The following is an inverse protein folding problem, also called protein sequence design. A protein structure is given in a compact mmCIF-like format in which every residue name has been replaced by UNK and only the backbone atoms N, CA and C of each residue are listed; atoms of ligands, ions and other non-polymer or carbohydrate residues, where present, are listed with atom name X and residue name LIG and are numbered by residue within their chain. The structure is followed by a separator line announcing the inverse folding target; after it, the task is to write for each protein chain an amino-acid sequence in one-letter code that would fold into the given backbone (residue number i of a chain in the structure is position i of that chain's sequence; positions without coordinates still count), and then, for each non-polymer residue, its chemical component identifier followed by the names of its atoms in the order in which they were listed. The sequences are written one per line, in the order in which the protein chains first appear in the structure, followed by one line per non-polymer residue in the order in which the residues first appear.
data_IF_840873771111
#
_entry.id   IF_840873771111
#
_cell.length_a   1.000
_cell.length_b   1.000
_cell.length_c   1.000
_cell.angle_alpha   90.00
_cell.angle_beta   90.00
_cell.angle_gamma   90.00
#
_symmetry.space_group_name_H-M   'P 1'
#
loop_
_entity.id
_entity.type
_entity.pdbx_description
1 polymer ?
#
# COMPACT_ATOMS: atom_id res chain seq x y z
N UNK A 1 -27.15 42.50 25.75
CA UNK A 1 -25.99 42.49 25.33
C UNK A 1 -25.08 41.02 25.52
N UNK A 2 -25.45 40.26 24.19
CA UNK A 2 -24.72 39.12 23.95
C UNK A 2 -23.64 39.32 23.13
N UNK A 3 -22.73 38.17 23.78
CA UNK A 3 -21.51 38.42 23.60
C UNK A 3 -21.01 37.06 22.88
N UNK A 4 -20.88 36.99 21.69
CA UNK A 4 -20.50 36.06 20.66
C UNK A 4 -18.99 36.02 20.63
N UNK A 5 -18.79 35.01 21.42
CA UNK A 5 -17.44 34.38 21.14
C UNK A 5 -16.99 33.88 20.26
N UNK A 6 -16.18 34.23 18.91
CA UNK A 6 -15.88 33.74 17.83
C UNK A 6 -14.46 32.57 18.48
N UNK A 7 -15.14 31.23 18.16
CA UNK A 7 -14.08 30.25 18.35
C UNK A 7 -12.99 30.86 16.83
N UNK A 8 -12.30 31.30 16.71
CA UNK A 8 -11.07 31.35 15.62
C UNK A 8 -9.76 29.70 15.47
N UNK A 9 -10.90 28.95 15.18
CA UNK A 9 -10.27 27.56 14.79
C UNK A 9 -9.00 27.95 14.45
N UNK A 10 -7.75 28.06 14.78
CA UNK A 10 -6.42 27.77 14.08
C UNK A 10 -6.60 26.37 13.22
N UNK A 11 -6.66 26.00 12.14
CA UNK A 11 -5.88 24.67 11.81
C UNK A 11 -4.77 24.93 11.90
N UNK A 12 -4.53 23.53 13.38
CA UNK A 12 -3.09 23.57 13.41
C UNK A 12 -2.37 22.70 11.95
N UNK A 13 -1.70 23.71 11.10
CA UNK A 13 -0.97 23.26 9.67
C UNK A 13 0.38 22.39 10.87
N UNK A 14 0.13 21.24 10.63
CA UNK A 14 0.98 20.21 10.69
C UNK A 14 2.26 20.33 9.76
N UNK A 15 3.54 21.35 9.89
CA UNK A 15 4.86 20.96 9.22
C UNK A 15 5.44 20.05 9.38
N UNK A 16 6.22 19.60 8.23
CA UNK A 16 6.96 18.57 7.55
C UNK A 16 8.18 19.45 8.27
N UNK A 17 9.58 18.71 9.01
CA UNK A 17 10.27 19.34 9.69
C UNK A 17 11.57 18.57 9.33
N UNK A 18 11.80 17.53 9.23
CA UNK A 18 12.98 17.12 8.68
C UNK A 18 12.82 15.79 8.33
N UNK A 19 13.89 15.48 7.11
CA UNK A 19 13.55 14.20 5.93
C UNK A 19 14.39 13.17 7.06
N UNK A 20 13.12 11.84 7.45
CA UNK A 20 13.41 10.85 8.29
C UNK A 20 14.09 9.39 7.24
N UNK A 21 13.62 9.46 6.11
CA UNK A 21 14.00 8.25 4.94
C UNK A 21 13.38 8.37 3.70
N UNK A 22 13.98 8.31 2.82
CA UNK A 22 14.18 8.48 1.37
C UNK A 22 14.30 7.20 0.73
N UNK A 23 12.48 6.82 0.37
CA UNK A 23 12.26 5.15 -0.66
C UNK A 23 12.03 5.60 -1.76
N UNK A 24 11.56 4.66 -2.15
CA UNK A 24 11.06 4.66 -3.72
C UNK A 24 10.29 5.38 -4.49
N UNK A 25 8.99 5.26 -3.44
CA UNK A 25 7.72 5.67 -4.04
C UNK A 25 7.75 7.10 -2.98
N UNK A 26 8.45 7.41 -1.87
CA UNK A 26 8.01 8.22 -0.59
C UNK A 26 9.28 8.63 -0.34
N UNK A 27 9.29 10.16 0.34
CA UNK A 27 9.99 10.27 1.68
C UNK A 27 9.10 10.78 2.58
N UNK A 28 9.82 10.43 3.45
CA UNK A 28 9.18 10.52 4.80
C UNK A 28 9.80 11.21 6.16
N UNK A 29 8.89 12.42 6.10
CA UNK A 29 9.43 13.55 7.35
C UNK A 29 8.29 13.28 8.40
N UNK A 30 9.49 13.46 9.66
CA UNK A 30 9.19 14.21 10.78
C UNK A 30 8.02 15.24 10.86
N UNK A 31 7.02 15.31 11.45
CA UNK A 31 6.48 16.34 11.40
C UNK A 31 6.48 17.02 13.62
N UNK A 32 6.04 17.97 14.01
CA UNK A 32 5.75 18.48 15.09
C UNK A 32 5.35 17.84 16.01
N UNK A 33 4.41 16.65 15.98
CA UNK A 33 3.94 15.56 17.03
C UNK A 33 4.72 14.56 16.67
N UNK A 34 5.91 14.07 17.61
CA UNK A 34 6.66 12.73 16.92
C UNK A 34 6.21 11.27 16.88
N UNK A 35 5.03 11.22 17.21
CA UNK A 35 3.99 10.20 17.02
C UNK A 35 3.59 10.29 15.40
N UNK A 36 3.70 11.23 14.81
CA UNK A 36 3.12 11.22 13.14
C UNK A 36 4.04 11.91 12.56
N UNK A 37 4.00 11.22 10.98
CA UNK A 37 4.62 11.56 10.04
C UNK A 37 4.08 12.08 8.76
N UNK A 38 4.88 12.70 8.04
CA UNK A 38 4.33 13.08 6.56
C UNK A 38 5.41 12.04 5.83
N UNK A 39 4.32 11.59 4.88
CA UNK A 39 4.73 10.71 3.59
C UNK A 39 4.58 11.47 2.75
N UNK A 40 5.54 11.85 1.68
CA UNK A 40 5.63 12.90 0.87
C UNK A 40 5.49 12.36 -0.45
N UNK A 41 4.83 11.50 -1.78
CA UNK A 41 4.71 11.00 -2.63
C UNK A 41 5.58 11.32 -3.82
N UNK A 42 6.62 10.30 -4.50
CA UNK A 42 7.56 10.89 -5.82
C UNK A 42 6.92 10.41 -7.14
N UNK A 43 7.07 11.44 -8.32
CA UNK A 43 6.83 10.63 -9.56
C UNK A 43 7.80 9.79 -10.29
N UNK A 44 8.67 9.15 -9.04
CA UNK A 44 9.36 7.65 -9.42
C UNK A 44 8.64 6.24 -9.71
N UNK A 45 8.74 6.27 -10.60
CA UNK A 45 8.45 4.54 -11.19
C UNK A 45 9.90 4.07 -11.13
N UNK A 46 10.25 2.49 -10.05
CA UNK A 46 11.02 1.43 -10.34
C UNK A 46 10.87 0.17 -10.34
N UNK A 47 11.73 -0.50 -11.04
CA UNK A 47 11.26 -1.74 -11.45
C UNK A 47 12.88 -2.59 -11.11
N UNK A 48 12.79 -3.87 -11.07
CA UNK A 48 13.95 -5.06 -10.78
C UNK A 48 14.46 -4.08 -10.01
N UNK A 49 14.08 -4.43 -8.61
CA UNK A 49 14.73 -3.81 -7.64
C UNK A 49 15.41 -3.03 -7.70
N UNK A 50 15.06 -1.82 -8.35
CA UNK A 50 15.46 -0.36 -8.39
C UNK A 50 16.71 -0.25 -9.75
N UNK A 51 17.04 -1.15 -10.27
CA UNK A 51 17.99 -1.17 -11.72
C UNK A 51 17.33 -0.49 -12.74
N UNK A 52 15.75 -0.12 -12.77
CA UNK A 52 15.40 0.71 -14.29
C UNK A 52 14.99 1.76 -12.84
N UNK A 53 14.76 3.01 -13.42
CA UNK A 53 14.10 4.09 -12.73
C UNK A 53 13.91 4.92 -13.65
N UNK A 54 12.21 5.56 -13.44
CA UNK A 54 12.02 6.93 -14.54
C UNK A 54 11.43 7.87 -13.68
N UNK A 55 11.27 9.30 -13.54
CA UNK A 55 10.33 9.97 -13.32
C UNK A 55 8.93 10.24 -14.26
N UNK A 56 7.99 9.99 -13.71
CA UNK A 56 6.74 9.87 -14.71
C UNK A 56 5.44 11.05 -13.80
N UNK A 57 5.39 12.33 -14.30
CA UNK A 57 5.22 13.71 -13.89
C UNK A 57 3.28 12.73 -13.73
N UNK A 58 3.23 13.39 -12.55
CA UNK A 58 1.74 13.11 -11.76
C UNK A 58 1.55 11.52 -11.49
N UNK A 59 2.77 10.64 -11.39
CA UNK A 59 2.22 9.24 -10.82
C UNK A 59 2.41 9.52 -9.31
N UNK A 60 3.12 10.39 -8.26
CA UNK A 60 2.81 10.61 -6.79
C UNK A 60 1.68 10.81 -6.60
N UNK A 61 0.96 11.72 -7.51
CA UNK A 61 -0.04 12.55 -7.04
C UNK A 61 -1.58 11.58 -7.04
N UNK A 62 -1.24 10.68 -8.01
CA UNK A 62 -2.22 9.14 -8.18
C UNK A 62 -2.05 8.54 -7.18
N UNK A 63 -0.92 8.09 -6.96
CA UNK A 63 -1.03 7.03 -5.67
C UNK A 63 -1.14 7.64 -4.64
N UNK A 64 -0.77 8.61 -4.31
CA UNK A 64 -1.40 9.33 -2.58
C UNK A 64 -2.69 8.99 -2.92
N UNK A 65 -3.17 9.81 -4.06
CA UNK A 65 -4.91 9.93 -3.70
C UNK A 65 -5.64 8.41 -3.63
N UNK A 66 -5.23 7.28 -4.63
CA UNK A 66 -5.87 5.86 -4.07
C UNK A 66 -5.65 5.51 -2.89
N UNK A 67 -4.57 5.61 -2.64
CA UNK A 67 -4.03 5.23 -1.22
C UNK A 67 -4.41 5.86 -0.27
N UNK A 68 -5.33 6.45 -0.59
CA UNK A 68 -5.63 7.82 0.63
C UNK A 68 -7.59 7.38 0.79
N UNK A 69 -7.30 7.01 -0.56
CA UNK A 69 -9.32 6.98 -0.65
C UNK A 69 -9.40 5.38 -0.20
N UNK A 70 -8.43 4.46 -0.70
CA UNK A 70 -8.51 2.98 0.21
C UNK A 70 -8.79 2.62 1.46
N UNK A 71 -7.31 3.62 2.23
CA UNK A 71 -7.11 3.46 3.43
C UNK A 71 -8.20 4.25 4.27
N UNK A 72 -8.90 5.39 3.86
CA UNK A 72 -9.95 5.72 4.11
C UNK A 72 -11.35 4.50 4.72
N UNK A 73 -11.37 3.97 3.45
CA UNK A 73 -12.45 3.08 3.35
C UNK A 73 -12.24 2.11 3.92
N UNK A 74 -10.81 1.30 4.67
CA UNK A 74 -10.71 0.33 4.94
C UNK A 74 -10.20 0.75 6.75
N UNK A 75 -10.26 1.93 6.86
CA UNK A 75 -10.63 2.42 8.21
C UNK A 75 -12.26 2.38 8.47
N UNK A 76 -12.83 3.14 7.44
CA UNK A 76 -14.44 2.73 7.67
C UNK A 76 -14.84 1.67 7.87
N UNK A 77 -14.21 0.30 7.41
CA UNK A 77 -14.61 -1.04 7.38
C UNK A 77 -13.79 -1.35 8.82
N UNK A 78 -12.78 -0.51 9.86
CA UNK A 78 -12.81 -1.21 10.94
C UNK A 78 -11.38 -1.81 10.97
N UNK A 79 -10.51 -1.55 9.66
CA UNK A 79 -8.90 -2.02 9.94
C UNK A 79 -8.18 -0.54 10.38
N UNK A 80 -7.64 -1.54 11.69
CA UNK A 80 -6.45 -0.40 11.84
C UNK A 80 -5.89 -0.26 10.94
N UNK A 81 -5.11 1.13 10.26
CA UNK A 81 -4.09 1.85 9.99
C UNK A 81 -3.27 2.88 10.55
N UNK A 82 -2.20 3.09 9.81
CA UNK A 82 -1.39 3.83 10.37
C UNK A 82 -1.80 5.11 9.71
N UNK A 83 -2.73 5.40 8.42
CA UNK A 83 -3.26 6.69 8.15
C UNK A 83 -4.31 7.71 8.52
N UNK A 84 -3.94 8.80 8.69
CA UNK A 84 -4.75 9.73 9.85
C UNK A 84 -5.55 10.96 8.50
N UNK A 85 -5.35 11.37 7.95
CA UNK A 85 -5.81 12.38 6.50
C UNK A 85 -4.47 12.40 5.34
N UNK A 86 -5.11 12.51 4.00
CA UNK A 86 -4.89 13.44 3.18
C UNK A 86 -4.53 15.40 3.40
N UNK A 87 -3.45 15.60 3.20
CA UNK A 87 -3.08 16.98 3.67
C UNK A 87 -3.00 17.90 2.20
N UNK A 88 -2.44 17.15 0.90
CA UNK A 88 -2.70 18.02 0.26
C UNK A 88 -2.61 16.56 -0.95
N UNK A 89 -2.11 16.99 -2.66
CA UNK A 89 -2.10 15.91 -3.50
C UNK A 89 -1.11 15.18 -3.61
N UNK A 90 -0.30 15.50 -3.18
CA UNK A 90 0.96 14.38 -2.91
C UNK A 90 1.47 14.01 -1.27
N UNK A 91 0.60 14.63 -0.09
CA UNK A 91 1.00 14.31 1.13
C UNK A 91 0.21 13.69 1.78
N UNK A 92 0.45 12.77 2.65
CA UNK A 92 -0.31 12.14 4.03
C UNK A 92 0.07 12.63 5.15
N UNK A 93 -0.52 12.61 6.67
CA UNK A 93 -0.16 12.55 7.39
C UNK A 93 -0.37 10.99 8.28
N UNK A 94 0.27 10.25 8.61
CA UNK A 94 0.25 9.12 9.02
C UNK A 94 0.55 8.97 10.52
N UNK A 95 -0.06 7.90 11.46
CA UNK A 95 0.87 7.66 12.76
C UNK A 95 2.28 7.03 12.09
N UNK A 96 2.94 7.10 12.92
CA UNK A 96 4.47 6.84 13.19
C UNK A 96 4.60 5.32 13.90
N UNK A 97 5.00 4.28 12.75
CA UNK A 97 4.98 2.91 13.26
C UNK A 97 6.40 2.39 12.95
N UNK A 98 6.64 1.27 14.07
CA UNK A 98 7.94 0.81 13.92
C UNK A 98 7.59 -0.50 12.72
N UNK A 99 7.98 -0.14 11.53
CA UNK A 99 7.54 -1.30 10.76
C UNK A 99 8.12 -2.60 10.91
N UNK A 100 7.37 -3.92 10.99
CA UNK A 100 7.68 -5.25 10.75
C UNK A 100 8.63 -5.44 9.19
N UNK A 101 9.78 -5.84 9.31
CA UNK A 101 10.79 -5.77 8.02
C UNK A 101 10.02 -7.32 7.46
N UNK A 102 8.30 -7.44 6.73
CA UNK A 102 7.52 -7.92 6.14
C UNK A 102 7.24 -7.41 5.09
N UNK A 103 7.49 -7.86 3.72
CA UNK A 103 6.52 -7.72 2.82
C UNK A 103 4.95 -8.60 2.87
N UNK A 104 3.94 -8.91 2.99
CA UNK A 104 2.96 -9.22 3.39
C UNK A 104 2.11 -9.31 1.86
N UNK A 105 2.36 -10.67 1.07
CA UNK A 105 1.85 -10.76 -0.63
C UNK A 105 0.52 -11.71 -0.17
N UNK A 106 -0.64 -11.50 -0.69
CA UNK A 106 -2.13 -12.38 -0.90
C UNK A 106 -1.99 -12.56 -2.51
N UNK A 107 -1.83 -13.55 -2.55
CA UNK A 107 -2.68 -13.69 -3.83
C UNK A 107 -3.73 -14.48 -4.02
N UNK A 108 -5.22 -13.90 -5.09
CA UNK A 108 -5.71 -14.79 -5.68
C UNK A 108 -6.20 -15.27 -7.11
N UNK A 109 -5.35 -14.75 -7.50
CA UNK A 109 -4.76 -15.48 -9.21
C UNK A 109 -3.53 -15.81 -9.22
N UNK A 110 -2.75 -16.69 -10.23
CA UNK A 110 -1.36 -16.70 -10.35
C UNK A 110 -0.91 -15.31 -11.37
N UNK A 111 0.32 -14.51 -10.81
CA UNK A 111 0.78 -13.91 -11.86
C UNK A 111 2.15 -13.26 -11.66
N UNK A 112 3.05 -12.96 -11.91
CA UNK A 112 4.44 -12.33 -11.78
C UNK A 112 5.53 -13.37 -11.36
N UNK A 113 5.78 -13.11 -9.96
CA UNK A 113 6.97 -13.94 -9.34
C UNK A 113 6.36 -14.88 -9.29
N UNK A 114 5.11 -15.50 -8.64
CA UNK A 114 4.61 -16.35 -8.52
C UNK A 114 4.56 -17.64 -9.62
N UNK A 115 4.38 -17.04 -10.77
CA UNK A 115 3.84 -17.88 -12.02
C UNK A 115 5.30 -18.18 -12.68
N UNK A 116 6.12 -17.57 -12.14
CA UNK A 116 7.89 -17.36 -12.71
C UNK A 116 8.56 -18.62 -11.77
N UNK A 117 8.40 -18.64 -10.47
CA UNK A 117 8.95 -19.41 -9.39
C UNK A 117 8.36 -20.74 -9.36
N UNK A 118 6.84 -21.14 -9.53
CA UNK A 118 6.39 -22.18 -9.29
C UNK A 118 6.20 -22.91 -10.73
N UNK A 119 6.69 -22.41 -11.96
CA UNK A 119 6.50 -22.73 -13.31
C UNK A 119 4.74 -22.77 -13.48
N UNK A 120 4.12 -21.89 -13.31
CA UNK A 120 2.57 -22.02 -13.72
C UNK A 120 1.98 -21.13 -14.49
N UNK A 121 1.21 -21.14 -15.01
CA UNK A 121 0.58 -19.97 -16.29
C UNK A 121 -0.04 -18.94 -14.89
N UNK A 122 0.16 -17.87 -16.21
CA UNK A 122 -0.88 -16.33 -15.58
C UNK A 122 -2.13 -16.45 -15.60
N UNK A 123 -2.88 -16.06 -14.86
CA UNK A 123 -4.29 -15.93 -15.05
C UNK A 123 -5.05 -17.28 -14.24
N UNK A 124 -4.91 -18.15 -13.50
CA UNK A 124 -5.57 -19.16 -13.11
C UNK A 124 -5.45 -18.73 -11.58
N UNK A 125 -7.12 -19.07 -11.29
CA UNK A 125 -7.93 -18.58 -10.10
C UNK A 125 -7.40 -19.65 -9.08
N UNK A 126 -6.94 -19.38 -7.49
CA UNK A 126 -7.01 -19.81 -6.68
C UNK A 126 -7.76 -20.14 -6.07
N UNK A 127 -8.93 -21.16 -5.55
CA UNK A 127 -9.94 -22.07 -4.81
C UNK A 127 -9.49 -21.32 -3.38
N UNK A 128 -8.11 -20.83 -3.27
CA UNK A 128 -8.02 -20.40 -1.89
C UNK A 128 -6.93 -19.06 -1.95
N UNK A 129 -6.78 -18.13 -1.30
CA UNK A 129 -6.44 -17.23 -1.62
C UNK A 129 -4.75 -17.30 -0.98
N UNK A 130 -3.58 -16.96 -1.54
CA UNK A 130 -2.32 -17.65 -1.09
C UNK A 130 -1.29 -16.36 0.20
N UNK A 131 -1.29 -16.86 1.04
CA UNK A 131 -0.48 -15.71 1.85
C UNK A 131 0.78 -16.03 1.61
N UNK A 132 2.19 -15.36 1.28
CA UNK A 132 3.97 -15.64 1.25
C UNK A 132 4.38 -14.27 2.16
N UNK A 133 5.42 -14.69 2.57
CA UNK A 133 6.52 -13.41 3.10
C UNK A 133 7.50 -13.18 2.32
N UNK A 134 8.10 -12.27 2.38
CA UNK A 134 8.93 -11.69 1.79
C UNK A 134 9.56 -10.84 2.91
N UNK A 135 11.25 -11.37 3.39
CA UNK A 135 11.55 -10.34 4.27
C UNK A 135 12.37 -8.89 3.27
N UNK A 136 12.08 -8.34 4.03
CA UNK A 136 12.34 -6.67 3.36
C UNK A 136 13.57 -6.03 3.99
N UNK A 137 14.38 -6.86 2.86
CA UNK A 137 15.99 -6.45 3.38
C UNK A 137 16.66 -6.23 2.18
N UNK A 138 16.59 -5.00 1.10
CA UNK A 138 16.98 -4.36 0.14
C UNK A 138 18.74 -4.91 -0.27
N UNK A 139 19.14 -5.60 0.71
CA UNK A 139 20.57 -5.97 0.74
C UNK A 139 20.42 -7.60 0.02
N UNK A 140 19.30 -8.23 -0.01
CA UNK A 140 19.26 -9.61 0.56
C UNK A 140 18.13 -9.93 -0.99
N UNK A 141 17.69 -8.66 -1.78
CA UNK A 141 16.83 -8.60 -2.53
C UNK A 141 15.59 -9.29 -2.52
N UNK A 142 15.13 -9.07 -1.32
CA UNK A 142 13.78 -8.87 -0.65
C UNK A 142 12.90 -10.72 -0.82
N UNK A 143 14.15 -11.66 0.05
CA UNK A 143 14.03 -12.89 -0.60
C UNK A 143 12.48 -13.61 0.06
N UNK A 144 12.11 -14.54 -0.50
CA UNK A 144 10.88 -15.06 -0.08
C UNK A 144 11.16 -16.02 0.66
N UNK A 145 10.45 -15.84 2.12
CA UNK A 145 10.43 -16.95 3.02
C UNK A 145 9.44 -17.72 3.99
N UNK A 146 9.48 -18.96 4.92
CA UNK A 146 8.34 -19.26 5.27
C UNK A 146 7.83 -18.65 6.99
N UNK A 147 7.32 -19.26 7.42
CA UNK A 147 6.75 -18.72 8.67
C UNK A 147 7.92 -19.32 9.92
N UNK A 148 8.44 -20.60 9.52
CA UNK A 148 9.63 -20.98 10.43
C UNK A 148 10.97 -19.47 10.50
N UNK A 149 11.33 -19.41 9.05
CA UNK A 149 12.42 -18.51 8.71
C UNK A 149 11.80 -17.12 9.43
N UNK A 150 10.77 -16.28 9.31
CA UNK A 150 10.27 -15.40 10.57
C UNK A 150 10.28 -15.47 11.99
N UNK A 151 10.39 -16.74 12.33
CA UNK A 151 10.65 -16.64 13.83
C UNK A 151 11.81 -17.04 14.08
N UNK A 152 12.74 -18.00 13.27
CA UNK A 152 14.52 -17.93 13.47
C UNK A 152 14.82 -16.56 13.48
N UNK A 153 14.51 -15.64 12.69
CA UNK A 153 15.15 -14.45 12.37
C UNK A 153 14.49 -13.37 13.29
N UNK A 154 14.09 -13.62 14.40
CA UNK A 154 13.84 -13.25 15.52
C UNK A 154 12.50 -11.83 14.89
N UNK A 155 11.96 -11.61 13.55
CA UNK A 155 11.01 -10.93 12.97
C UNK A 155 9.54 -10.45 13.45
N UNK A 156 8.83 -11.72 13.93
CA UNK A 156 7.29 -11.68 14.10
C UNK A 156 7.17 -12.88 15.12
N UNK A 157 6.49 -13.29 16.29
CA UNK A 157 6.15 -14.13 17.04
C UNK A 157 5.25 -15.36 16.09
N UNK A 158 4.91 -16.52 16.85
CA UNK A 158 3.67 -17.18 16.03
C UNK A 158 2.51 -16.31 16.03
N UNK A 159 1.91 -15.81 16.78
CA UNK A 159 0.81 -15.19 16.96
C UNK A 159 0.56 -14.28 16.21
N UNK A 160 1.71 -12.96 16.15
CA UNK A 160 2.02 -11.95 14.90
C UNK A 160 1.57 -12.41 13.44
N UNK A 161 2.33 -13.79 13.14
CA UNK A 161 2.57 -14.22 12.03
C UNK A 161 0.97 -14.99 11.68
N UNK A 162 0.13 -15.37 12.29
CA UNK A 162 -1.13 -15.62 12.16
C UNK A 162 -1.74 -14.46 11.92
N UNK A 163 -1.96 -13.54 12.96
CA UNK A 163 -2.19 -11.99 12.90
C UNK A 163 -2.31 -11.44 11.53
N UNK A 164 -1.13 -11.77 11.48
CA UNK A 164 -0.60 -11.03 9.92
C UNK A 164 -1.20 -11.86 8.42
N UNK A 165 -1.49 -12.65 8.65
CA UNK A 165 -2.37 -13.63 7.72
C UNK A 165 -3.75 -13.10 7.30
N UNK A 166 -3.97 -13.03 8.70
CA UNK A 166 -5.93 -13.34 9.46
C UNK A 166 -6.52 -11.77 8.23
N UNK A 167 -5.53 -10.79 9.16
CA UNK A 167 -6.07 -8.99 8.95
C UNK A 167 -5.74 -9.55 7.37
N UNK A 168 -4.57 -9.87 6.68
CA UNK A 168 -4.31 -9.92 5.54
C UNK A 168 -5.27 -10.36 4.39
N UNK A 169 -6.25 -11.69 5.47
CA UNK A 169 -7.44 -12.22 4.18
C UNK A 169 -8.42 -11.06 4.62
N UNK A 170 -8.70 -10.63 5.58
CA UNK A 170 -9.87 -9.73 5.69
C UNK A 170 -9.88 -8.83 5.39
N UNK A 171 -8.58 -7.71 4.81
CA UNK A 171 -8.00 -7.04 4.24
C UNK A 171 -8.73 -7.68 2.16
N UNK A 172 -8.54 -8.29 2.20
CA UNK A 172 -8.77 -8.92 0.68
C UNK A 172 -10.01 -9.29 0.24
N UNK A 173 -11.12 -9.53 1.61
CA UNK A 173 -11.89 -9.63 1.32
C UNK A 173 -12.94 -8.40 0.99
N UNK A 174 -12.16 -7.55 2.00
CA UNK A 174 -12.50 -5.90 1.18
C UNK A 174 -12.75 -5.85 -0.27
N UNK A 175 -11.15 -5.54 -0.26
CA UNK A 175 -10.61 -4.65 -1.31
C UNK A 175 -11.45 -5.70 -2.46
N UNK A 176 -11.18 -6.77 -2.62
CA UNK A 176 -12.27 -7.93 -3.98
C UNK A 176 -13.25 -7.54 -3.98
N UNK A 177 -13.92 -7.33 -2.73
CA UNK A 177 -15.55 -6.53 -2.69
C UNK A 177 -15.46 -5.66 -3.73
N UNK A 178 -14.64 -4.55 -3.42
CA UNK A 178 -14.83 -3.16 -3.84
C UNK A 178 -13.85 -3.13 -5.12
N UNK A 179 -13.12 -3.44 -5.80
CA UNK A 179 -12.67 -3.60 -7.16
C UNK A 179 -13.64 -4.18 -7.98
N UNK A 180 -14.19 -5.50 -7.69
CA UNK A 180 -15.50 -6.13 -8.19
C UNK A 180 -16.72 -5.18 -8.62
N UNK A 181 -17.14 -4.24 -7.74
CA UNK A 181 -18.06 -3.52 -7.87
C UNK A 181 -17.54 -2.51 -8.96
N UNK A 182 -16.49 -2.28 -9.09
CA UNK A 182 -16.08 -1.27 -10.23
C UNK A 182 -15.09 -1.67 -11.52
N UNK A 183 -15.81 -3.59 -11.80
CA UNK A 183 -15.27 -3.65 -12.86
C UNK A 183 -13.99 -4.20 -12.73
N UNK A 184 -13.19 -4.14 -11.83
CA UNK A 184 -11.72 -4.93 -11.85
C UNK A 184 -11.65 -5.63 -11.23
N UNK A 185 -10.51 -7.08 -11.74
CA UNK A 185 -9.89 -8.24 -10.86
C UNK A 185 -8.99 -7.97 -9.92
N UNK A 186 -8.81 -7.93 -8.70
CA UNK A 186 -8.04 -7.99 -7.60
C UNK A 186 -7.23 -9.04 -8.02
N UNK A 187 -5.83 -9.13 -8.39
CA UNK A 187 -4.98 -10.14 -8.58
C UNK A 187 -4.48 -10.76 -7.47
N UNK A 188 -3.05 -10.16 -7.31
CA UNK A 188 -2.29 -9.90 -5.78
C UNK A 188 -2.10 -8.65 -5.29
N UNK A 189 -2.02 -8.31 -4.35
CA UNK A 189 -1.22 -7.08 -3.61
C UNK A 189 -0.13 -7.46 -2.55
N UNK A 190 0.44 -6.34 -2.17
CA UNK A 190 1.61 -6.65 -1.06
C UNK A 190 1.32 -5.44 0.06
N UNK A 191 1.01 -6.14 1.31
CA UNK A 191 0.82 -4.78 2.16
C UNK A 191 2.31 -5.02 3.61
N UNK A 192 2.10 -3.81 4.13
CA UNK A 192 3.87 -3.55 4.63
C UNK A 192 2.78 -3.54 6.39
N UNK A 193 3.29 -4.45 7.25
CA UNK A 193 2.27 -3.65 8.75
C UNK A 193 3.83 -3.34 9.73
N UNK A 194 3.45 -2.23 10.84
CA UNK A 194 3.81 -2.06 11.51
C UNK A 194 3.25 -1.70 12.62
N UNK A 195 4.27 -1.75 13.87
CA UNK A 195 3.62 -1.45 15.18
C UNK A 195 3.71 -0.11 15.87
N UNK A 196 2.46 0.18 15.94
CA UNK A 196 1.84 1.78 16.36
C UNK A 196 2.90 1.84 18.25
N UNK A 197 2.73 2.79 19.14
CA UNK A 197 3.34 3.26 20.14
C UNK A 197 2.62 2.77 21.27
N UNK A 198 1.98 1.71 21.24
CA UNK A 198 0.89 1.05 21.94
C UNK A 198 0.81 -0.77 21.86
N UNK A 199 1.70 -0.45 20.97
CA UNK A 199 2.74 -1.76 20.53
C UNK A 199 1.70 -2.57 19.55
N UNK A 200 0.38 -2.52 19.06
CA UNK A 200 -0.62 -2.97 18.17
C UNK A 200 0.20 -2.54 16.77
N UNK A 201 -0.46 -3.76 16.13
CA UNK A 201 -0.16 -4.29 14.52
C UNK A 201 -0.89 -3.53 13.85
N UNK A 202 -0.43 -2.48 12.84
CA UNK A 202 -1.31 -1.95 12.53
C UNK A 202 -1.15 -1.99 10.22
N UNK A 203 -2.19 -1.63 9.56
CA UNK A 203 -1.68 -1.58 8.03
C UNK A 203 -0.67 -0.11 7.65
N UNK A 204 -0.04 -0.63 7.06
CA UNK A 204 0.86 0.62 7.11
C UNK A 204 1.35 0.58 5.55
N UNK A 205 2.33 1.51 5.14
CA UNK A 205 2.75 1.68 3.89
C UNK A 205 1.71 2.25 2.67
N UNK A 206 1.50 1.97 1.97
CA UNK A 206 0.30 2.10 1.17
C UNK A 206 -0.26 1.34 0.25
N UNK A 207 -1.66 1.41 -0.37
CA UNK A 207 -2.24 0.66 -1.41
C UNK A 207 -2.49 1.55 -2.23
N UNK A 208 -2.01 0.63 -3.60
CA UNK A 208 -2.00 1.81 -4.78
C UNK A 208 -1.64 0.97 -5.99
N UNK A 209 -1.83 1.15 -7.36
CA UNK A 209 -1.37 0.12 -8.46
C UNK A 209 0.22 -0.36 -8.52
N UNK A 210 0.99 0.72 -7.26
CA UNK A 210 2.35 0.16 -7.35
C UNK A 210 2.58 -1.04 -6.80
N UNK A 211 1.81 -1.28 -5.69
CA UNK A 211 1.77 -3.05 -5.13
C UNK A 211 0.77 -3.27 -5.06
N UNK A 212 -0.11 -3.70 -6.08
CA UNK A 212 -1.19 -4.13 -6.13
C UNK A 212 -1.12 -4.78 -7.94
N UNK A 213 -2.02 -6.20 -8.55
CA UNK A 213 -1.97 -5.99 -9.80
C UNK A 213 -4.17 -6.10 -9.88
N UNK A 214 -4.20 -4.71 -10.57
CA UNK A 214 -5.71 -4.97 -11.06
C UNK A 214 -6.13 -5.25 -12.81
N UNK A 215 -6.88 -6.40 -13.01
CA UNK A 215 -7.35 -6.25 -14.87
C UNK A 215 -8.54 -5.96 -14.75
N UNK A 216 -8.66 -5.87 -15.65
CA UNK A 216 -10.08 -5.49 -15.97
C UNK A 216 -10.85 -6.31 -16.60
N UNK A 217 -12.07 -6.54 -17.51
CA UNK A 217 -12.69 -7.13 -17.85
C UNK A 217 -12.15 -7.78 -19.07
N UNK A 218 -11.48 -7.37 -19.69
CA UNK A 218 -11.00 -8.01 -20.77
C UNK A 218 -9.37 -8.47 -20.76
N UNK A 219 -8.73 -8.58 -19.53
CA UNK A 219 -7.51 -8.70 -18.99
C UNK A 219 -6.37 -7.95 -19.00
N UNK A 220 -7.08 -6.62 -19.28
CA UNK A 220 -5.74 -5.61 -19.53
C UNK A 220 -5.26 -5.43 -18.31
N UNK A 221 -4.07 -4.95 -18.01
CA UNK A 221 -3.64 -4.40 -17.14
C UNK A 221 -3.88 -2.98 -16.31
N UNK A 222 -4.30 -2.73 -15.14
CA UNK A 222 -4.32 -1.60 -14.82
C UNK A 222 -3.46 -1.30 -13.21
N UNK A 223 -2.29 -1.34 -13.48
CA UNK A 223 -1.40 -1.57 -12.43
C UNK A 223 0.04 -1.05 -13.08
N UNK A 224 0.93 -1.20 -12.72
CA UNK A 224 2.14 -1.15 -12.63
C UNK A 224 2.99 -2.28 -13.57
N UNK A 225 2.25 -3.40 -13.84
CA UNK A 225 2.64 -4.08 -15.12
C UNK A 225 2.88 -3.35 -16.25
N UNK A 226 1.70 -2.28 -16.59
CA UNK A 226 1.73 -1.82 -17.79
C UNK A 226 2.93 -0.86 -18.22
N UNK A 227 3.59 -0.38 -17.12
CA UNK A 227 5.32 -0.02 -17.47
C UNK A 227 6.04 -0.97 -16.75
N UNK A 228 6.05 -1.65 -16.17
CA UNK A 228 7.07 -3.36 -16.13
C UNK A 228 7.03 -3.92 -17.56
N UNK A 229 5.50 -3.59 -18.42
CA UNK A 229 5.76 -4.41 -19.40
C UNK A 229 5.78 -3.93 -20.71
N UNK A 230 5.83 -2.47 -20.50
CA UNK A 230 6.11 -1.70 -21.53
C UNK A 230 4.78 -1.56 -22.25
N UNK A 231 3.98 -1.65 -21.23
CA UNK A 231 2.18 -1.91 -22.12
C UNK A 231 1.35 -0.62 -22.91
N UNK A 232 2.01 0.62 -21.92
CA UNK A 232 1.24 1.93 -22.47
C UNK A 232 2.13 3.01 -21.16
N UNK A 233 0.87 3.75 -21.16
CA UNK A 233 0.97 5.53 -20.13
C UNK A 233 0.24 4.90 -18.75
N UNK A 234 1.10 5.06 -17.85
CA UNK A 234 1.01 4.60 -16.53
C UNK A 234 -0.07 5.58 -15.73
N UNK A 235 0.30 6.65 -15.80
CA UNK A 235 -0.82 8.17 -15.42
C UNK A 235 -2.32 7.97 -15.58
N UNK A 236 -2.32 6.89 -17.12
CA UNK A 236 -3.19 6.97 -17.88
C UNK A 236 -4.73 5.68 -17.07
N UNK A 237 -3.51 4.96 -17.01
CA UNK A 237 -4.52 3.77 -16.52
C UNK A 237 -4.68 4.14 -14.24
N UNK A 238 -3.70 4.65 -13.93
CA UNK A 238 -3.77 5.00 -12.71
C UNK A 238 -5.22 5.97 -12.57
N UNK A 239 -4.91 7.17 -13.46
CA UNK A 239 -6.53 7.93 -13.36
C UNK A 239 -7.73 7.00 -13.79
N UNK A 240 -7.75 6.40 -14.44
CA UNK A 240 -9.02 5.55 -14.96
C UNK A 240 -9.44 5.17 -13.34
N UNK A 241 -8.11 3.99 -13.15
CA UNK A 241 -8.90 3.36 -11.29
C UNK A 241 -8.63 4.48 -10.74
N UNK A 242 -8.20 5.54 -10.32
CA UNK A 242 -8.90 6.52 -9.39
C UNK A 242 -10.08 6.60 -9.76
N UNK A 243 -10.87 7.13 -10.90
CA UNK A 243 -12.29 7.76 -11.22
C UNK A 243 -13.00 6.64 -10.89
N UNK A 244 -12.92 4.94 -10.86
CA UNK A 244 -13.66 3.95 -10.70
C UNK A 244 -13.48 4.21 -9.42
N UNK A 245 -12.72 3.85 -8.58
CA UNK A 245 -12.67 4.17 -7.11
C UNK A 245 -13.26 5.16 -6.78
N UNK A 246 -13.59 6.41 -6.86
CA UNK A 246 -14.44 7.26 -6.73
C UNK A 246 -16.00 6.77 -6.87
N UNK A 247 -16.34 6.11 -7.92
CA UNK A 247 -18.17 5.49 -8.02
C UNK A 247 -18.13 4.75 -6.99
N UNK A 248 -17.34 4.30 -5.75
CA UNK A 248 -17.60 3.73 -4.55
C UNK A 248 -18.04 4.24 -4.13
N UNK A 249 -18.42 5.68 -3.82
CA UNK A 249 -19.34 6.74 -2.83
C UNK A 249 -20.60 7.10 -3.27
#
# INVERSE_FOLDING_TARGET
MLYFRQVTGKANIIMKKQLIYSGKAKDIYATEDENVIMSVYKDQATMLNGARKETIDGKGVLNNQISSFIFEKLNAAGVKTHFIKQVSDREQLNKKVDIIPLEVVLRNVTAGSFSKRFGVAEGLALDKPIVEFYYKKDELDDPFINDEHVQFLDIASAEEIAYLKEETRRINALLKDWFEKIGLTLIDFKLEFGKDVEGNIILADEFSPDNCRLWDADGNHMDKDVFRRDLGSLTDVYQVVLEKLKELD
#
